data_IF_355546153609
#
_entry.id   IF_355546153609
#
_cell.length_a   1.000
_cell.length_b   1.000
_cell.length_c   1.000
_cell.angle_alpha   90.00
_cell.angle_beta   90.00
_cell.angle_gamma   90.00
#
_symmetry.space_group_name_H-M   'P 1'
#
loop_
_entity.id
_entity.type
_entity.pdbx_description
1 polymer ?
#
# COMPACT_ATOMS: atom_id res chain seq x y z
N UNK A 1 -26.47 9.03 26.00
CA UNK A 1 -27.25 8.84 25.90
C UNK A 1 -27.62 8.86 27.84
N UNK A 2 -26.73 9.01 28.54
CA UNK A 2 -26.82 9.41 29.88
C UNK A 2 -27.14 10.56 30.64
N UNK A 3 -27.42 11.57 29.33
CA UNK A 3 -28.04 12.87 30.11
C UNK A 3 -29.64 13.21 29.90
N UNK A 4 -29.80 13.01 29.29
CA UNK A 4 -31.44 13.20 28.07
C UNK A 4 -32.30 12.76 29.90
N UNK A 5 -32.47 13.38 30.42
CA UNK A 5 -33.81 13.40 31.66
C UNK A 5 -34.97 12.90 30.91
N UNK A 6 -35.16 12.11 30.43
CA UNK A 6 -36.55 11.80 29.67
C UNK A 6 -37.03 12.49 28.34
N UNK A 7 -36.73 13.70 27.68
CA UNK A 7 -36.60 14.10 26.43
C UNK A 7 -35.89 13.57 25.44
N UNK A 8 -37.59 12.79 25.01
CA UNK A 8 -37.26 12.06 23.41
C UNK A 8 -36.42 13.24 22.12
N UNK A 9 -36.75 14.23 22.24
CA UNK A 9 -36.29 15.77 21.49
C UNK A 9 -34.79 15.98 21.69
N UNK A 10 -34.15 16.14 22.84
CA UNK A 10 -32.43 16.21 23.35
C UNK A 10 -31.85 14.48 22.68
N UNK A 11 -32.91 13.59 22.67
CA UNK A 11 -32.01 12.11 22.25
C UNK A 11 -31.92 11.91 20.45
N UNK A 12 -32.92 12.56 19.90
CA UNK A 12 -32.96 12.44 18.88
C UNK A 12 -31.85 13.68 18.14
N UNK A 13 -31.64 14.67 19.03
CA UNK A 13 -31.03 16.05 18.27
C UNK A 13 -29.42 15.36 18.22
N UNK A 14 -28.94 14.86 19.92
CA UNK A 14 -27.78 14.44 20.13
C UNK A 14 -27.15 13.24 18.65
N UNK A 15 -28.49 12.64 18.63
CA UNK A 15 -28.07 11.73 17.10
C UNK A 15 -27.56 11.93 16.16
N UNK A 16 -28.60 13.14 15.63
CA UNK A 16 -28.67 13.82 14.23
C UNK A 16 -27.44 14.26 14.03
N UNK A 17 -26.50 15.03 15.21
CA UNK A 17 -25.60 15.18 15.40
C UNK A 17 -23.96 14.98 15.26
N UNK A 18 -24.44 13.78 16.27
CA UNK A 18 -23.66 12.67 16.82
C UNK A 18 -22.59 11.94 15.38
N UNK A 19 -23.63 11.60 14.39
CA UNK A 19 -24.03 10.39 13.43
C UNK A 19 -22.62 11.16 12.56
N UNK A 20 -22.76 12.61 11.99
CA UNK A 20 -22.28 13.35 10.99
C UNK A 20 -21.00 13.70 12.01
N UNK A 21 -20.62 14.03 12.80
CA UNK A 21 -19.59 14.01 13.30
C UNK A 21 -18.37 12.62 13.50
N UNK A 22 -18.51 11.49 13.90
CA UNK A 22 -18.02 10.34 13.56
C UNK A 22 -17.78 9.66 12.38
N UNK A 23 -18.52 10.22 11.43
CA UNK A 23 -18.37 9.69 9.93
C UNK A 23 -17.08 10.59 9.16
N UNK A 24 -17.43 11.52 9.54
CA UNK A 24 -16.24 12.93 8.92
C UNK A 24 -15.26 12.45 9.68
N UNK A 25 -15.32 12.42 11.47
CA UNK A 25 -14.26 12.62 12.23
C UNK A 25 -12.99 11.30 11.99
N UNK A 26 -13.59 9.94 11.62
CA UNK A 26 -13.04 8.94 11.05
C UNK A 26 -11.81 8.86 9.71
N UNK A 27 -13.02 9.78 8.97
CA UNK A 27 -12.36 9.73 7.22
C UNK A 27 -11.04 10.50 7.98
N UNK A 28 -11.29 12.20 8.71
CA UNK A 28 -10.30 12.22 8.76
C UNK A 28 -8.84 11.78 9.44
N UNK A 29 -9.26 11.32 10.73
CA UNK A 29 -8.27 10.51 11.39
C UNK A 29 -7.41 9.37 10.51
N UNK A 30 -8.33 8.94 9.74
CA UNK A 30 -7.45 8.02 8.85
C UNK A 30 -6.81 8.03 7.70
N UNK A 31 -7.17 9.27 6.92
CA UNK A 31 -6.03 10.02 6.10
C UNK A 31 -5.47 10.97 6.86
N UNK A 32 -4.71 11.32 8.09
CA UNK A 32 -3.91 11.63 8.91
C UNK A 32 -3.14 10.41 9.00
N UNK A 33 -3.48 9.40 9.65
CA UNK A 33 -2.61 8.28 10.22
C UNK A 33 -2.39 7.40 8.53
N UNK A 34 -2.74 7.34 7.66
CA UNK A 34 -2.48 6.81 6.28
C UNK A 34 -1.22 8.02 5.86
N UNK A 35 -1.28 9.46 5.86
CA UNK A 35 -0.79 10.38 5.43
C UNK A 35 1.00 10.55 6.66
N UNK A 36 0.82 9.87 7.98
CA UNK A 36 1.82 10.07 8.72
C UNK A 36 1.89 9.11 9.70
N UNK A 37 2.06 7.75 9.27
CA UNK A 37 2.52 6.74 9.95
C UNK A 37 3.02 6.85 11.15
N UNK A 38 3.74 7.78 11.34
CA UNK A 38 4.84 7.93 13.08
C UNK A 38 3.63 8.13 14.14
N UNK A 39 2.84 8.93 13.56
CA UNK A 39 1.15 8.83 14.56
C UNK A 39 1.24 7.57 15.45
N UNK A 40 1.05 6.42 15.10
CA UNK A 40 1.00 5.08 15.40
C UNK A 40 1.65 4.42 16.40
N UNK A 41 3.11 5.01 15.88
CA UNK A 41 4.49 4.68 17.13
C UNK A 41 4.00 5.33 18.39
N UNK A 42 3.88 7.02 18.33
CA UNK A 42 3.40 7.70 19.12
C UNK A 42 2.23 7.53 19.96
N UNK A 43 1.12 6.80 19.61
CA UNK A 43 0.00 6.56 20.42
C UNK A 43 -0.03 4.83 21.03
N UNK A 44 1.03 3.81 20.30
CA UNK A 44 1.54 3.61 21.26
C UNK A 44 2.62 3.38 21.88
N UNK A 45 3.24 4.55 22.37
CA UNK A 45 4.51 4.68 23.02
C UNK A 45 3.53 5.38 24.40
N UNK A 46 2.16 6.21 23.89
CA UNK A 46 1.45 6.24 24.84
C UNK A 46 0.75 5.16 25.83
N UNK A 47 0.05 4.49 25.07
CA UNK A 47 -0.62 2.74 25.72
C UNK A 47 0.99 2.17 26.38
N UNK A 48 1.72 1.88 25.65
CA UNK A 48 2.70 1.14 26.50
C UNK A 48 3.25 2.31 28.14
N UNK A 49 3.34 3.70 28.29
CA UNK A 49 3.48 4.29 29.35
C UNK A 49 2.69 3.77 30.37
N UNK A 50 1.18 4.01 30.00
CA UNK A 50 0.00 3.64 30.38
C UNK A 50 0.32 2.31 31.25
N UNK A 51 0.13 1.06 30.72
CA UNK A 51 0.51 0.19 30.74
C UNK A 51 1.62 -0.80 31.72
N UNK A 52 2.90 0.15 32.03
CA UNK A 52 3.60 0.32 32.49
C UNK A 52 3.62 1.16 33.90
N UNK A 53 2.95 2.05 33.81
CA UNK A 53 2.28 3.03 35.07
C UNK A 53 1.63 1.89 35.73
N UNK A 54 0.69 1.19 35.49
CA UNK A 54 -0.19 0.33 35.66
C UNK A 54 0.17 -1.09 36.90
N UNK A 55 1.33 -1.24 35.93
CA UNK A 55 1.88 -2.40 36.78
C UNK A 55 3.01 -1.96 38.31
N UNK A 56 3.59 -1.11 37.62
CA UNK A 56 4.41 -0.86 39.20
C UNK A 56 3.51 0.38 39.58
N UNK A 57 1.92 0.21 39.80
CA UNK A 57 1.68 0.95 40.84
C UNK A 57 0.51 -0.35 41.21
N UNK A 58 0.88 -1.51 41.04
CA UNK A 58 0.12 -2.70 41.69
C UNK A 58 -0.06 -2.62 42.91
N UNK A 59 -0.72 -2.94 44.02
CA UNK A 59 -0.31 -3.49 45.51
C UNK A 59 0.36 -4.50 46.17
N UNK A 60 0.59 -5.33 45.11
CA UNK A 60 1.75 -6.06 45.16
C UNK A 60 3.20 -6.10 45.08
N UNK A 61 3.55 -4.94 44.03
CA UNK A 61 4.58 -4.97 43.60
C UNK A 61 4.94 -3.33 44.16
N UNK A 62 4.29 -2.52 44.66
CA UNK A 62 4.29 -1.20 45.08
C UNK A 62 6.04 -1.34 46.07
N UNK A 63 6.02 -2.22 46.98
CA UNK A 63 7.01 -2.12 47.86
C UNK A 63 8.03 -2.49 47.92
N UNK A 64 8.28 -3.87 46.53
CA UNK A 64 9.64 -3.72 45.92
C UNK A 64 10.09 -3.00 44.99
N UNK A 65 9.27 -2.48 44.08
CA UNK A 65 9.77 -1.06 43.03
C UNK A 65 10.02 -0.36 44.14
N UNK A 66 9.69 0.35 45.05
CA UNK A 66 9.94 1.74 46.06
C UNK A 66 11.27 0.87 46.53
N UNK A 67 11.56 -0.42 46.97
CA UNK A 67 12.67 -0.54 47.36
C UNK A 67 14.07 -0.02 46.49
N UNK A 68 13.93 -0.43 45.17
CA UNK A 68 15.01 -0.52 43.98
C UNK A 68 14.14 0.42 42.93
N UNK A 69 14.49 1.56 42.93
CA UNK A 69 13.64 2.53 42.15
C UNK A 69 14.26 2.32 40.82
N UNK A 70 15.75 2.03 40.47
CA UNK A 70 15.96 1.71 39.19
C UNK A 70 15.55 0.48 38.58
N UNK A 71 14.61 -0.38 39.37
CA UNK A 71 14.27 -1.34 38.50
C UNK A 71 12.83 -1.02 38.25
N UNK A 72 11.95 -0.03 38.75
CA UNK A 72 10.83 0.87 38.06
C UNK A 72 10.81 1.26 36.68
N UNK A 73 12.50 2.09 36.30
CA UNK A 73 12.86 2.68 35.41
C UNK A 73 13.20 1.67 34.49
N UNK A 74 13.61 0.10 34.63
CA UNK A 74 14.03 -0.52 34.00
C UNK A 74 12.87 -1.27 33.05
N UNK A 75 11.85 -0.98 33.97
CA UNK A 75 10.26 -1.48 33.61
C UNK A 75 9.55 -0.75 32.44
N UNK A 76 9.87 0.61 32.59
CA UNK A 76 9.63 1.58 31.55
C UNK A 76 10.19 1.19 30.35
N UNK A 77 11.60 1.03 30.22
CA UNK A 77 12.23 0.81 29.27
C UNK A 77 12.28 -0.79 28.19
N UNK A 78 11.76 -1.38 29.53
CA UNK A 78 11.32 -2.93 28.80
C UNK A 78 10.15 -2.96 27.92
N UNK A 79 9.00 -2.49 28.67
CA UNK A 79 7.31 -2.20 28.31
C UNK A 79 7.37 -1.10 27.03
N UNK A 80 7.66 -0.16 27.08
CA UNK A 80 8.11 1.02 25.91
C UNK A 80 9.05 0.15 24.80
N UNK A 81 9.96 0.17 24.90
CA UNK A 81 10.88 -0.63 24.01
C UNK A 81 10.43 -1.88 23.30
N UNK A 82 9.84 -2.57 24.48
CA UNK A 82 9.12 -4.37 23.72
C UNK A 82 7.69 -3.97 22.77
N UNK A 83 6.96 -2.96 23.09
CA UNK A 83 5.83 -2.92 22.11
C UNK A 83 6.32 -1.90 20.89
N UNK A 84 7.17 -0.77 21.41
CA UNK A 84 7.84 -0.17 20.20
C UNK A 84 8.77 -0.95 18.85
N UNK A 85 9.47 -1.65 19.81
CA UNK A 85 10.35 -2.39 18.85
C UNK A 85 9.64 -3.72 18.28
N UNK A 86 8.65 -4.09 19.11
CA UNK A 86 8.35 -5.12 18.71
C UNK A 86 7.43 -5.10 17.53
N UNK A 87 6.41 -3.72 17.41
CA UNK A 87 5.68 -3.20 16.81
C UNK A 87 6.32 -2.81 15.47
N UNK A 88 7.89 -2.29 15.66
CA UNK A 88 8.85 -1.97 14.56
C UNK A 88 8.87 -3.14 13.81
N UNK A 89 9.31 -4.57 14.73
CA UNK A 89 9.67 -5.71 14.32
C UNK A 89 8.83 -6.10 13.66
N UNK A 90 7.38 -6.35 14.03
CA UNK A 90 6.70 -6.82 13.64
C UNK A 90 6.01 -6.16 12.14
N UNK A 91 6.01 -4.97 12.24
CA UNK A 91 5.90 -4.18 10.97
C UNK A 91 6.61 -4.14 9.63
N UNK A 92 8.21 -4.86 10.36
CA UNK A 92 9.41 -4.93 9.67
C UNK A 92 10.01 -6.06 9.31
N UNK A 93 9.47 -7.21 9.85
CA UNK A 93 10.19 -8.73 10.26
C UNK A 93 9.97 -9.85 8.92
N UNK A 94 10.78 -10.16 8.75
CA UNK A 94 10.24 -10.92 7.26
C UNK A 94 9.90 -12.30 7.78
N UNK A 95 8.46 -12.19 8.22
CA UNK A 95 7.86 -13.25 8.37
C UNK A 95 6.61 -13.86 7.00
N UNK A 96 7.73 -13.69 6.17
CA UNK A 96 7.14 -14.43 4.49
C UNK A 96 8.25 -15.18 3.89
N UNK A 97 9.62 -14.96 4.61
CA UNK A 97 10.85 -15.68 4.40
C UNK A 97 10.95 -17.50 4.17
N UNK A 98 9.53 -17.89 4.94
CA UNK A 98 10.18 -19.56 5.60
C UNK A 98 9.04 -20.10 4.54
N UNK A 99 8.63 -19.52 3.51
CA UNK A 99 7.50 -20.07 2.69
C UNK A 99 8.24 -19.68 0.85
N UNK A 100 8.88 -18.48 0.91
CA UNK A 100 9.67 -18.31 0.17
C UNK A 100 11.40 -19.67 -0.07
N UNK A 101 11.56 -19.96 0.90
CA UNK A 101 12.56 -21.12 0.99
C UNK A 101 11.98 -22.67 0.26
N UNK A 102 11.06 -22.69 0.15
CA UNK A 102 10.33 -24.08 -0.45
C UNK A 102 9.72 -23.33 -2.09
N UNK A 103 9.98 -22.01 -2.36
CA UNK A 103 9.80 -22.00 -3.51
C UNK A 103 11.18 -21.84 -4.65
N UNK A 104 12.43 -21.21 -3.82
CA UNK A 104 13.53 -20.59 -4.14
C UNK A 104 14.09 -21.35 -5.12
N UNK A 105 13.88 -22.77 -5.40
CA UNK A 105 14.55 -23.94 -6.20
C UNK A 105 13.69 -23.79 -7.69
N UNK A 106 12.94 -22.50 -7.82
CA UNK A 106 12.50 -22.40 -9.20
C UNK A 106 12.80 -20.86 -9.60
N UNK A 107 14.24 -20.60 -9.99
CA UNK A 107 14.68 -19.13 -10.21
C UNK A 107 14.42 -19.41 -11.97
N UNK A 108 13.58 -18.68 -12.65
CA UNK A 108 13.91 -18.25 -14.32
C UNK A 108 13.74 -17.38 -14.37
N UNK A 109 14.45 -15.88 -14.40
CA UNK A 109 15.18 -15.63 -16.01
C UNK A 109 13.77 -14.95 -17.00
N UNK A 110 14.39 -13.91 -17.51
CA UNK A 110 13.69 -13.24 -18.26
C UNK A 110 14.25 -14.12 -19.61
N UNK A 111 13.04 -14.69 -20.67
CA UNK A 111 12.82 -15.50 -21.91
C UNK A 111 13.47 -14.08 -22.79
N UNK A 112 14.65 -14.30 -23.57
CA UNK A 112 14.34 -13.16 -24.95
C UNK A 112 13.55 -12.96 -25.42
N UNK A 113 12.56 -12.21 -25.84
CA UNK A 113 11.62 -12.66 -26.83
C UNK A 113 12.25 -12.34 -28.19
N UNK A 114 12.36 -13.10 -28.97
CA UNK A 114 12.76 -12.92 -30.14
C UNK A 114 12.52 -11.84 -31.20
N UNK A 115 13.64 -11.18 -31.23
CA UNK A 115 13.26 -10.22 -31.99
C UNK A 115 12.68 -10.26 -33.61
N UNK A 116 11.71 -10.93 -33.33
CA UNK A 116 10.88 -10.73 -34.85
C UNK A 116 10.02 -9.30 -35.45
N UNK A 117 11.31 -9.53 -36.72
CA UNK A 117 11.11 -8.04 -37.63
C UNK A 117 9.20 -7.40 -38.27
N UNK A 118 8.49 -6.98 -36.87
CA UNK A 118 7.10 -6.70 -37.02
C UNK A 118 6.98 -5.91 -35.97
N UNK A 119 5.40 -5.68 -35.90
CA UNK A 119 5.00 -4.43 -35.11
C UNK A 119 4.65 -5.72 -33.93
N UNK A 120 5.42 -4.78 -32.33
CA UNK A 120 5.14 -5.47 -31.40
C UNK A 120 3.63 -5.04 -30.79
N UNK A 121 2.71 -5.53 -30.02
CA UNK A 121 1.84 -5.74 -30.04
C UNK A 121 1.63 -6.12 -28.28
N UNK A 122 1.48 -4.75 -27.90
CA UNK A 122 2.20 -4.75 -26.47
C UNK A 122 0.79 -4.61 -25.45
N UNK A 123 0.51 -5.03 -24.67
CA UNK A 123 -0.14 -5.21 -23.13
C UNK A 123 0.23 -4.19 -22.08
N UNK A 124 -0.40 -3.07 -21.76
CA UNK A 124 0.80 -2.67 -20.29
C UNK A 124 -0.67 -2.26 -19.53
N UNK A 125 -0.60 -2.92 -18.56
CA UNK A 125 -1.55 -3.01 -17.42
C UNK A 125 -1.34 -1.48 -16.55
N UNK A 126 -2.58 -0.63 -16.22
CA UNK A 126 -2.09 0.65 -15.60
C UNK A 126 -3.16 0.82 -14.59
N UNK A 127 -2.86 1.52 -13.64
CA UNK A 127 -3.52 1.63 -12.27
C UNK A 127 -3.16 3.04 -11.60
N UNK A 128 -2.74 4.05 -12.71
CA UNK A 128 -1.41 5.16 -11.88
C UNK A 128 -0.74 4.89 -11.09
N UNK A 129 -0.32 3.87 -10.54
CA UNK A 129 0.76 3.45 -9.27
C UNK A 129 2.55 3.70 -10.40
N UNK A 130 3.33 4.44 -9.75
CA UNK A 130 4.37 5.01 -10.03
C UNK A 130 5.27 3.59 -10.98
N UNK A 131 4.54 2.81 -10.55
CA UNK A 131 5.11 1.03 -11.26
C UNK A 131 4.60 0.97 -12.58
N UNK A 132 3.54 1.10 -12.49
CA UNK A 132 2.83 1.40 -14.00
C UNK A 132 3.13 2.18 -15.16
N UNK A 133 3.57 3.84 -14.23
CA UNK A 133 3.87 5.21 -15.25
C UNK A 133 5.05 4.93 -15.78
N UNK A 134 6.35 3.67 -14.63
CA UNK A 134 7.67 3.29 -15.35
C UNK A 134 7.85 2.19 -16.58
N UNK A 135 6.34 1.42 -16.01
CA UNK A 135 6.49 0.88 -17.20
C UNK A 135 5.91 1.21 -18.83
N UNK A 136 5.16 2.00 -19.03
CA UNK A 136 5.05 3.18 -20.16
C UNK A 136 6.13 4.39 -20.41
N UNK A 137 6.98 4.35 -19.56
CA UNK A 137 8.38 5.31 -19.54
C UNK A 137 9.16 4.20 -19.91
N UNK A 138 9.09 2.85 -19.71
CA UNK A 138 10.15 2.30 -20.47
C UNK A 138 9.71 1.78 -22.59
N UNK A 139 8.48 1.55 -22.46
CA UNK A 139 8.19 1.73 -23.72
C UNK A 139 8.17 2.57 -24.70
N UNK A 140 7.86 3.91 -24.18
CA UNK A 140 8.53 4.74 -25.17
C UNK A 140 9.72 4.88 -25.07
N UNK A 141 10.76 4.77 -24.55
CA UNK A 141 11.96 4.61 -24.35
C UNK A 141 12.57 3.52 -25.57
N UNK A 142 11.74 2.26 -25.87
CA UNK A 142 11.98 1.37 -26.93
C UNK A 142 11.13 1.91 -28.16
N UNK A 143 10.34 2.53 -28.14
CA UNK A 143 10.04 3.62 -29.63
C UNK A 143 10.56 4.09 -29.92
N UNK A 144 11.54 5.49 -29.29
CA UNK A 144 12.35 5.88 -29.44
C UNK A 144 13.79 5.34 -29.70
N UNK A 145 14.34 4.32 -29.51
CA UNK A 145 15.20 3.18 -29.80
C UNK A 145 14.50 2.57 -31.07
N UNK A 146 13.47 2.92 -31.85
CA UNK A 146 12.99 2.32 -32.70
C UNK A 146 12.08 1.15 -33.28
N UNK A 147 12.07 0.73 -32.14
CA UNK A 147 10.56 -0.30 -32.02
C UNK A 147 9.43 0.30 -32.86
N UNK A 148 9.08 -0.54 -33.12
CA UNK A 148 7.83 -0.36 -33.64
C UNK A 148 6.45 -1.07 -32.64
N UNK A 149 5.80 -0.24 -32.30
CA UNK A 149 4.87 -0.70 -31.23
C UNK A 149 3.48 -0.37 -31.52
N UNK A 150 2.68 -0.96 -31.11
CA UNK A 150 0.95 -0.77 -30.92
C UNK A 150 0.99 -1.09 -29.68
N UNK A 151 0.27 -0.27 -28.70
CA UNK A 151 -0.11 -0.37 -27.31
C UNK A 151 -1.43 -0.68 -26.90
N UNK A 152 -2.12 -1.70 -26.24
CA UNK A 152 -2.86 -1.61 -25.59
C UNK A 152 -3.22 -1.49 -23.89
N UNK A 153 -3.27 0.14 -23.93
CA UNK A 153 -3.36 0.14 -21.73
C UNK A 153 -4.39 -0.49 -21.84
N UNK A 154 -4.64 -0.96 -20.28
CA UNK A 154 -5.34 -2.01 -19.74
C UNK A 154 -5.93 -1.41 -18.00
N UNK A 155 -6.95 -1.20 -17.89
CA UNK A 155 -7.11 -1.02 -16.74
C UNK A 155 -8.40 -2.09 -15.74
N UNK A 156 -7.59 -2.60 -15.35
CA UNK A 156 -9.11 -4.01 -14.79
C UNK A 156 -9.02 -3.01 -13.32
N UNK A 157 -10.63 -2.92 -13.32
CA UNK A 157 -11.45 -2.55 -12.08
C UNK A 157 -12.12 -3.85 -11.31
N UNK A 158 -11.53 -3.72 -10.00
CA UNK A 158 -11.69 -5.02 -8.78
C UNK A 158 -13.05 -4.68 -8.33
N UNK A 159 -14.09 -5.26 -8.39
CA UNK A 159 -15.81 -5.01 -8.10
C UNK A 159 -15.02 -4.34 -6.22
N UNK A 160 -16.48 -3.43 -5.80
CA UNK A 160 -16.34 -3.13 -4.79
C UNK A 160 -17.06 -4.03 -4.10
N UNK A 161 -16.65 -4.10 -2.83
CA UNK A 161 -17.57 -4.98 -1.85
C UNK A 161 -18.64 -4.89 -1.60
N UNK A 162 -20.03 -6.08 -1.57
CA UNK A 162 -20.80 -6.00 -1.68
C UNK A 162 -21.47 -5.41 -0.53
N UNK A 163 -20.81 -4.66 0.29
CA UNK A 163 -21.03 -3.81 1.83
C UNK A 163 -21.18 -2.61 1.48
N UNK A 164 -20.17 -2.04 0.69
CA UNK A 164 -20.73 -0.72 0.41
C UNK A 164 -21.21 0.04 -1.03
N UNK A 165 -21.60 -1.42 -1.75
CA UNK A 165 -22.49 -1.43 -2.75
C UNK A 165 -23.81 -0.79 -2.66
N UNK A 166 -23.77 -1.20 -1.30
CA UNK A 166 -25.77 -1.01 -0.66
C UNK A 166 -26.02 0.38 -0.26
N UNK A 167 -25.21 0.96 0.11
CA UNK A 167 -25.16 2.46 -0.17
C UNK A 167 -25.27 3.43 -1.22
N UNK A 168 -24.61 2.93 -2.11
CA UNK A 168 -24.35 3.97 -3.33
C UNK A 168 -25.65 3.92 -4.75
N UNK A 169 -26.15 4.91 -5.29
CA UNK A 169 -27.22 4.25 -6.54
C UNK A 169 -26.31 3.78 -7.37
N UNK A 170 -27.16 2.97 -8.33
CA UNK A 170 -26.72 2.27 -9.50
C UNK A 170 -26.13 3.35 -10.83
N UNK A 171 -26.44 4.34 -10.78
CA UNK A 171 -25.86 5.99 -11.44
C UNK A 171 -24.89 6.27 -10.71
N UNK A 172 -24.62 6.32 -9.22
CA UNK A 172 -23.20 6.81 -8.70
C UNK A 172 -22.21 5.80 -9.27
N UNK A 173 -22.68 4.62 -8.65
CA UNK A 173 -21.91 3.28 -9.47
C UNK A 173 -20.86 3.75 -10.91
N UNK A 174 -21.77 3.59 -11.96
CA UNK A 174 -21.28 3.79 -13.21
C UNK A 174 -20.65 5.52 -13.24
N UNK A 175 -21.36 6.23 -12.82
CA UNK A 175 -19.87 7.67 -12.79
C UNK A 175 -18.62 7.28 -12.10
N UNK A 176 -18.81 6.83 -10.96
CA UNK A 176 -17.83 6.73 -9.96
C UNK A 176 -16.45 5.92 -10.84
N UNK A 177 -17.03 4.58 -11.19
CA UNK A 177 -16.01 3.62 -12.08
C UNK A 177 -15.57 4.40 -13.43
N UNK A 178 -16.30 5.22 -14.01
CA UNK A 178 -15.81 5.98 -15.35
C UNK A 178 -14.69 7.03 -14.60
N UNK A 179 -15.35 7.82 -13.67
CA UNK A 179 -13.94 9.24 -13.15
C UNK A 179 -12.63 8.06 -12.60
N UNK A 180 -13.03 7.00 -12.07
CA UNK A 180 -12.21 6.48 -11.43
C UNK A 180 -10.67 5.45 -13.08
N UNK A 181 -11.33 4.76 -13.91
CA UNK A 181 -10.73 4.43 -14.75
C UNK A 181 -10.08 5.74 -15.80
N UNK A 182 -11.13 6.91 -15.88
CA UNK A 182 -10.03 7.88 -16.77
C UNK A 182 -8.68 8.37 -16.17
N UNK A 183 -8.91 8.50 -14.69
CA UNK A 183 -7.71 8.71 -13.77
C UNK A 183 -6.63 7.60 -13.46
N UNK A 184 -6.80 6.81 -13.63
CA UNK A 184 -5.90 5.28 -14.23
C UNK A 184 -5.31 5.33 -15.12
N UNK A 185 -5.76 5.70 -16.26
CA UNK A 185 -5.39 5.87 -17.30
C UNK A 185 -4.50 7.06 -18.05
N UNK A 186 -5.29 8.05 -17.69
CA UNK A 186 -4.98 9.57 -18.24
C UNK A 186 -3.29 9.26 -18.11
N UNK A 187 -2.67 9.47 -17.17
CA UNK A 187 -1.30 9.64 -16.90
C UNK A 187 -0.34 8.70 -18.34
N UNK A 188 -0.46 7.69 -18.13
CA UNK A 188 -0.15 6.51 -19.19
C UNK A 188 -0.29 6.75 -20.38
N UNK A 189 -2.23 7.17 -20.72
CA UNK A 189 -2.39 8.24 -22.06
C UNK A 189 -1.64 9.41 -22.81
N UNK A 190 -1.50 10.40 -21.79
CA UNK A 190 -0.32 11.36 -21.97
C UNK A 190 0.65 11.07 -22.01
N UNK A 191 1.78 9.99 -21.44
CA UNK A 191 3.02 10.12 -21.95
C UNK A 191 2.62 9.66 -23.13
N UNK A 192 1.73 8.31 -23.18
CA UNK A 192 2.48 7.67 -24.88
C UNK A 192 2.17 9.04 -26.12
N UNK A 193 0.49 9.66 -25.77
CA UNK A 193 0.42 10.78 -26.65
C UNK A 193 1.69 11.58 -27.00
N UNK A 194 2.29 12.28 -26.21
CA UNK A 194 3.48 13.45 -26.22
C UNK A 194 4.64 12.54 -27.05
N UNK A 195 5.00 10.94 -26.66
CA UNK A 195 5.75 10.40 -27.62
C UNK A 195 4.91 9.77 -29.24
N UNK A 196 4.14 10.14 -29.62
CA UNK A 196 3.56 9.66 -30.48
C UNK A 196 3.13 8.29 -30.65
N UNK A 197 2.98 7.53 -29.64
CA UNK A 197 2.49 6.05 -29.84
C UNK A 197 1.43 6.09 -29.92
N UNK A 198 1.14 5.25 -30.86
CA UNK A 198 -0.26 4.45 -31.20
C UNK A 198 -1.18 3.70 -29.73
N UNK A 199 -1.70 3.90 -29.45
CA UNK A 199 -2.44 3.51 -27.92
C UNK A 199 -4.07 3.30 -28.35
N UNK A 200 -4.62 1.87 -27.56
CA UNK A 200 -6.30 1.95 -27.69
C UNK A 200 -6.26 1.35 -25.95
N UNK A 201 -7.29 2.03 -25.81
CA UNK A 201 -7.81 1.69 -24.12
C UNK A 201 -8.76 0.78 -24.17
N UNK A 202 -8.13 0.18 -23.16
CA UNK A 202 -9.36 -0.76 -22.41
C UNK A 202 -9.86 -0.73 -20.43
N UNK A 203 -11.07 -0.88 -20.75
CA UNK A 203 -11.15 -1.06 -19.30
C UNK A 203 -11.98 -2.31 -18.74
N UNK A 204 -11.74 -2.91 -18.13
CA UNK A 204 -11.90 -4.45 -17.93
C UNK A 204 -12.51 -4.82 -16.41
N UNK A 205 -13.26 -6.10 -16.04
CA UNK A 205 -14.14 -5.90 -14.71
C UNK A 205 -13.35 -7.03 -14.63
N UNK A 206 -13.30 -7.55 -13.25
CA UNK A 206 -12.51 -8.71 -13.03
C UNK A 206 -11.26 -9.14 -11.88
N UNK A 207 -10.87 -10.26 -11.63
CA UNK A 207 -9.55 -10.38 -10.78
C UNK A 207 -8.41 -9.65 -12.23
N UNK A 208 -7.54 -9.32 -11.54
CA UNK A 208 -6.43 -8.46 -12.31
C UNK A 208 -5.89 -9.18 -13.20
N UNK A 209 -4.91 -10.32 -12.32
CA UNK A 209 -4.48 -11.27 -13.39
C UNK A 209 -5.47 -11.96 -14.59
N UNK A 210 -6.22 -12.17 -14.07
CA UNK A 210 -7.17 -13.65 -14.77
C UNK A 210 -7.38 -12.84 -16.01
N UNK A 211 -7.82 -11.19 -15.80
CA UNK A 211 -8.41 -10.48 -16.83
C UNK A 211 -7.27 -9.50 -17.66
N UNK A 212 -6.10 -9.69 -17.18
CA UNK A 212 -4.71 -9.33 -18.05
C UNK A 212 -4.99 -10.76 -18.99
N UNK A 213 -4.76 -11.74 -18.30
CA UNK A 213 -4.86 -12.98 -19.22
C UNK A 213 -5.65 -13.20 -20.50
N UNK A 214 -6.98 -13.16 -19.98
CA UNK A 214 -7.70 -13.06 -21.19
C UNK A 214 -7.76 -11.54 -22.01
N UNK A 215 -7.36 -10.80 -21.80
CA UNK A 215 -7.47 -9.65 -22.30
C UNK A 215 -6.09 -9.95 -23.26
N UNK A 216 -4.86 -10.42 -23.21
CA UNK A 216 -3.78 -10.73 -23.82
C UNK A 216 -4.62 -11.62 -24.50
N UNK A 217 -4.86 -12.72 -23.99
CA UNK A 217 -5.29 -13.38 -25.23
C UNK A 217 -6.30 -13.21 -26.34
N UNK A 218 -7.04 -12.38 -25.95
CA UNK A 218 -8.73 -11.80 -26.72
C UNK A 218 -8.09 -11.31 -27.73
N UNK A 219 -6.85 -10.30 -27.54
CA UNK A 219 -6.20 -9.08 -28.24
C UNK A 219 -5.21 -9.77 -29.43
N UNK A 220 -4.59 -10.96 -28.81
CA UNK A 220 -3.65 -11.53 -29.82
C UNK A 220 -2.39 -10.55 -29.45
N UNK A 221 -2.14 -10.05 -28.22
CA UNK A 221 -0.95 -9.29 -27.90
C UNK A 221 0.27 -10.15 -27.97
N UNK A 222 2.05 -9.96 -28.50
CA UNK A 222 2.95 -10.64 -28.63
C UNK A 222 3.69 -10.13 -26.95
N UNK A 223 3.30 -9.61 -26.51
CA UNK A 223 4.31 -9.00 -24.91
C UNK A 223 3.50 -8.06 -23.88
N UNK A 224 3.54 -8.73 -22.77
CA UNK A 224 2.66 -7.84 -21.72
C UNK A 224 3.99 -7.10 -20.86
N UNK A 225 4.11 -5.70 -21.00
CA UNK A 225 4.95 -4.87 -20.00
C UNK A 225 4.25 -4.76 -18.61
N UNK A 226 4.92 -5.37 -18.09
CA UNK A 226 4.64 -4.46 -15.99
C UNK A 226 5.44 -3.85 -15.84
N UNK A 227 5.41 -2.92 -14.83
CA UNK A 227 6.34 -2.38 -14.00
C UNK A 227 6.16 -3.00 -11.99
N UNK A 228 7.05 -3.16 -11.67
CA UNK A 228 7.24 -3.34 -9.94
C UNK A 228 8.14 -2.75 -9.31
N UNK A 229 8.07 -2.62 -8.22
CA UNK A 229 9.12 -1.91 -7.08
C UNK A 229 9.99 -2.51 -6.86
N UNK A 230 11.25 -1.73 -6.37
CA UNK A 230 12.51 -2.25 -5.84
C UNK A 230 12.67 -2.12 -4.54
N UNK A 231 12.31 -3.30 -4.13
CA UNK A 231 12.33 -3.19 -2.30
C UNK A 231 13.71 -4.59 -2.54
N UNK A 232 15.11 -4.10 -1.91
CA UNK A 232 16.01 -4.72 -1.34
C UNK A 232 16.29 -6.42 -2.21
N UNK A 233 17.38 -5.98 -3.08
CA UNK A 233 17.96 -7.44 -3.75
C UNK A 233 16.85 -7.92 -5.01
N UNK A 234 17.99 -8.35 -6.15
CA UNK A 234 17.09 -8.88 -7.26
C UNK A 234 16.51 -9.84 -6.91
N UNK A 235 16.50 -11.17 -5.64
CA UNK A 235 15.44 -12.22 -5.96
C UNK A 235 14.06 -12.10 -5.49
N UNK A 236 13.43 -10.75 -5.32
CA UNK A 236 12.46 -10.48 -5.12
C UNK A 236 11.66 -9.37 -5.68
N UNK A 237 11.32 -10.12 -7.48
CA UNK A 237 10.17 -9.31 -8.23
C UNK A 237 8.98 -9.95 -7.70
N UNK A 238 8.90 -10.55 -6.36
CA UNK A 238 7.52 -11.45 -5.63
C UNK A 238 7.12 -10.87 -4.83
N UNK A 239 7.06 -9.72 -4.81
CA UNK A 239 6.39 -9.14 -3.34
C UNK A 239 5.04 -8.09 -4.89
N UNK A 240 4.47 -8.35 -5.68
CA UNK A 240 3.31 -7.70 -6.21
C UNK A 240 2.20 -8.87 -6.14
N UNK A 241 1.88 -8.89 -5.76
CA UNK A 241 0.68 -10.59 -6.26
C UNK A 241 0.39 -10.75 -7.09
N UNK A 242 0.01 -9.33 -8.22
CA UNK A 242 -0.55 -9.07 -9.51
C UNK A 242 0.48 -9.98 -10.52
N UNK A 243 1.75 -9.53 -10.46
CA UNK A 243 2.63 -9.91 -11.23
C UNK A 243 2.94 -11.54 -11.39
N UNK A 244 3.21 -11.57 -9.99
CA UNK A 244 3.62 -13.31 -9.61
C UNK A 244 2.73 -14.33 -10.53
N UNK A 245 1.11 -13.57 -10.20
CA UNK A 245 -0.15 -14.24 -10.53
C UNK A 245 0.11 -14.20 -12.21
N UNK A 246 0.05 -13.21 -12.70
CA UNK A 246 -0.07 -13.03 -14.30
C UNK A 246 1.16 -13.66 -14.88
N UNK A 247 2.27 -13.83 -14.16
CA UNK A 247 3.81 -14.36 -14.67
C UNK A 247 3.59 -16.38 -14.43
N UNK A 248 2.70 -16.66 -13.48
CA UNK A 248 1.65 -18.27 -13.22
C UNK A 248 1.29 -18.17 -14.83
N UNK A 249 0.11 -17.64 -15.01
CA UNK A 249 -0.92 -18.13 -15.85
C UNK A 249 -0.76 -17.56 -17.65
N UNK A 250 0.16 -16.58 -17.55
CA UNK A 250 0.45 -16.25 -19.09
C UNK A 250 1.01 -16.52 -19.79
N UNK A 251 0.65 -17.57 -21.53
CA UNK A 251 1.95 -17.89 -21.86
C UNK A 251 2.33 -16.82 -23.03
N UNK A 252 1.95 -15.67 -23.18
CA UNK A 252 2.78 -14.76 -23.76
C UNK A 252 4.19 -14.24 -23.19
N UNK A 253 4.99 -13.60 -23.68
CA UNK A 253 5.99 -13.15 -22.63
C UNK A 253 6.28 -11.94 -21.97
N UNK A 254 6.21 -11.90 -20.47
CA UNK A 254 6.20 -10.80 -19.70
C UNK A 254 6.92 -9.93 -19.42
N UNK A 255 7.46 -8.76 -19.76
CA UNK A 255 8.62 -8.02 -19.46
C UNK A 255 8.36 -7.05 -18.06
N UNK A 256 9.46 -7.75 -16.95
CA UNK A 256 9.33 -6.61 -15.80
C UNK A 256 10.48 -6.00 -15.90
N UNK A 257 9.66 -4.01 -15.58
CA UNK A 257 10.51 -2.93 -15.39
C UNK A 257 10.32 -2.83 -14.37
N UNK A 258 11.62 -3.18 -13.68
CA UNK A 258 12.12 -2.35 -12.32
C UNK A 258 12.65 -0.86 -12.43
N UNK A 259 11.60 -0.17 -11.64
CA UNK A 259 11.65 0.95 -11.27
C UNK A 259 12.88 1.71 -10.55
N UNK A 260 13.04 3.12 -10.91
CA UNK A 260 14.28 3.48 -10.33
C UNK A 260 14.01 3.63 -8.94
N UNK A 261 14.79 3.77 -7.89
CA UNK A 261 14.38 3.80 -6.80
C UNK A 261 13.87 4.81 -6.45
N UNK A 262 12.49 4.95 -5.33
CA UNK A 262 11.78 6.09 -4.90
C UNK A 262 12.56 7.00 -3.91
N UNK A 263 12.95 8.22 -4.01
CA UNK A 263 14.28 8.51 -3.13
C UNK A 263 14.26 8.72 -1.75
N UNK A 264 14.77 8.39 -1.17
CA UNK A 264 15.26 7.53 0.26
C UNK A 264 14.78 8.94 0.79
N UNK A 265 14.44 10.47 0.45
CA UNK A 265 13.95 11.21 1.68
C UNK A 265 12.81 11.39 2.30
N UNK A 266 11.83 10.59 1.88
CA UNK A 266 10.44 10.74 2.50
C UNK A 266 10.68 9.57 3.81
N UNK A 267 11.59 8.74 3.94
CA UNK A 267 11.88 7.63 4.62
C UNK A 267 12.82 8.30 6.08
N UNK A 268 13.59 9.27 5.80
CA UNK A 268 14.53 9.64 6.89
C UNK A 268 14.04 10.62 7.68
N UNK A 269 12.50 10.80 8.10
CA UNK A 269 11.87 11.54 9.06
C UNK A 269 11.64 10.75 9.95
N UNK A 270 11.71 9.70 9.84
CA UNK A 270 11.40 8.35 11.49
C UNK A 270 12.56 8.38 12.21
N UNK A 271 14.00 8.59 12.20
CA UNK A 271 15.19 8.22 12.66
C UNK A 271 15.62 9.58 13.81
N UNK A 272 15.05 10.30 13.21
CA UNK A 272 15.65 11.70 13.91
C UNK A 272 14.28 11.73 14.98
N UNK A 273 13.22 11.65 14.65
CA UNK A 273 12.23 11.65 15.72
C UNK A 273 11.99 11.19 16.66
N UNK A 274 12.25 9.38 16.29
CA UNK A 274 12.06 8.34 17.58
C UNK A 274 13.35 9.27 18.62
N UNK A 275 14.48 9.15 18.21
CA UNK A 275 15.57 9.58 19.32
C UNK A 275 14.83 11.20 20.09
N UNK A 276 14.66 11.76 19.51
CA UNK A 276 13.88 13.12 19.91
C UNK A 276 13.09 12.67 21.11
N UNK A 277 11.84 11.94 20.82
CA UNK A 277 10.64 11.51 21.63
C UNK A 277 11.16 10.50 22.72
N UNK A 278 12.26 9.84 22.95
CA UNK A 278 12.76 9.23 23.89
C UNK A 278 13.75 10.17 24.33
N UNK A 279 14.61 11.07 23.86
CA UNK A 279 15.55 12.12 24.43
C UNK A 279 14.88 12.86 25.72
N UNK A 280 13.02 13.45 24.62
CA UNK A 280 12.23 14.23 25.58
C UNK A 280 11.96 13.32 26.56
N UNK A 281 11.23 12.22 26.69
CA UNK A 281 10.57 11.08 27.66
C UNK A 281 11.58 10.82 28.64
N UNK A 282 12.54 10.42 28.87
CA UNK A 282 14.17 10.41 29.60
C UNK A 282 14.12 11.77 29.92
N UNK A 283 14.25 12.52 29.76
CA UNK A 283 14.53 13.77 30.74
C UNK A 283 13.27 14.40 31.73
N UNK A 284 12.53 13.90 31.11
CA UNK A 284 10.94 13.99 31.82
C UNK A 284 10.80 12.87 32.95
N UNK A 285 11.28 11.60 32.52
CA UNK A 285 10.76 10.87 33.86
C UNK A 285 12.11 10.93 35.25
N UNK A 286 13.33 11.90 34.65
CA UNK A 286 14.41 12.14 35.37
C UNK A 286 14.09 13.40 36.52
N UNK A 287 13.19 14.12 36.63
CA UNK A 287 12.25 15.25 37.79
C UNK A 287 11.26 14.68 38.61
#
# INVERSE_FOLDING_TARGET
AGAAHGSFLLVVIGLLISIPIVIWGSQLILKYVERYPGIIYVGGAVLAWTAAKMIISEPLVKDYFAAYPALAGLVYIAVIGGVLGGGFWVNHAPARARVAEHIAGSGVVTAPAPAAAGVTRILLPVDASANSLQAAEHVISRHAAGALLEVHLLHVRVPLSQYVARFLSRRDHDTYHRQEAERALAPARDLLNRAGIRHTDHVEFGDKAETIRRVAERLGVNQIVMGTARRNSLTRVIEDSVTSRVLEIVEVPVEIVVGRAVSRIDSVGLPAGIGAAAAVLLAVSLQ
#
